data_IF_467940245723
#
_entry.id   IF_467940245723
#
_cell.length_a   1.000
_cell.length_b   1.000
_cell.length_c   1.000
_cell.angle_alpha   90.00
_cell.angle_beta   90.00
_cell.angle_gamma   90.00
#
_symmetry.space_group_name_H-M   'P 1'
#
loop_
_entity.id
_entity.type
_entity.pdbx_description
1 polymer ?
#
# COMPACT_ATOMS: atom_id res chain seq x y z
N UNK A 1 3.31 6.01 -18.15
CA UNK A 1 3.66 7.09 -17.01
C UNK A 1 2.62 8.26 -17.65
N UNK A 2 1.78 8.55 -16.79
CA UNK A 2 1.25 9.35 -16.63
C UNK A 2 1.36 10.63 -16.68
N UNK A 3 1.09 12.05 -17.53
CA UNK A 3 1.64 13.22 -18.28
C UNK A 3 0.76 13.92 -16.63
N UNK A 4 -0.23 13.13 -15.51
CA UNK A 4 -1.13 14.69 -14.58
C UNK A 4 -0.78 13.49 -13.11
N UNK A 5 1.08 13.60 -13.03
CA UNK A 5 0.38 12.64 -11.88
C UNK A 5 1.10 13.85 -10.45
N UNK A 6 0.40 13.34 -9.22
CA UNK A 6 0.08 14.64 -8.15
C UNK A 6 0.87 13.64 -6.90
N UNK A 7 1.83 14.01 -6.61
CA UNK A 7 2.14 12.97 -5.06
C UNK A 7 0.97 13.39 -3.98
N UNK A 8 1.06 12.08 -3.48
CA UNK A 8 -0.60 12.01 -2.44
C UNK A 8 0.23 12.13 -1.08
N UNK A 9 1.63 11.23 -0.77
CA UNK A 9 2.10 11.06 0.23
C UNK A 9 3.35 10.73 -0.32
N UNK A 10 4.55 10.91 0.92
CA UNK A 10 5.65 11.07 0.67
C UNK A 10 6.51 10.51 1.45
N UNK A 11 7.31 9.59 1.43
CA UNK A 11 8.25 9.22 2.57
C UNK A 11 9.72 8.75 2.43
N UNK A 12 10.37 8.45 3.32
CA UNK A 12 12.00 8.27 3.07
C UNK A 12 12.04 7.12 1.96
N UNK A 13 11.32 6.04 2.28
CA UNK A 13 11.05 4.93 1.36
C UNK A 13 10.71 5.00 0.08
N UNK A 14 9.77 5.75 -0.52
CA UNK A 14 8.54 5.95 -1.11
C UNK A 14 7.39 6.90 -1.58
N UNK A 15 7.10 6.98 -2.38
CA UNK A 15 5.79 7.83 -2.51
C UNK A 15 4.37 7.44 -2.95
N UNK A 16 3.53 7.70 -2.27
CA UNK A 16 2.12 7.53 -3.51
C UNK A 16 1.39 8.58 -4.57
N UNK A 17 1.74 7.75 -5.36
CA UNK A 17 1.04 9.64 -6.67
C UNK A 17 0.06 8.91 -7.33
N UNK A 18 -1.24 10.27 -7.17
CA UNK A 18 -2.27 9.91 -8.38
C UNK A 18 -2.10 10.30 -9.85
N UNK A 19 -2.88 9.87 -10.67
CA UNK A 19 -2.43 9.92 -12.08
C UNK A 19 -4.11 10.01 -12.32
N UNK A 20 -4.80 11.25 -12.49
CA UNK A 20 -5.87 11.54 -12.37
C UNK A 20 -6.42 11.62 -13.49
N UNK A 21 -6.02 11.91 -15.05
CA UNK A 21 -6.10 11.03 -16.08
C UNK A 21 -6.46 10.15 -16.47
N UNK A 22 -5.63 8.98 -16.13
CA UNK A 22 -6.19 7.29 -15.75
C UNK A 22 -7.01 6.83 -14.18
N UNK A 23 -7.04 7.56 -13.59
CA UNK A 23 -7.66 7.39 -12.16
C UNK A 23 -7.15 6.30 -11.50
N UNK A 24 -5.20 6.26 -11.69
CA UNK A 24 -4.59 5.20 -11.26
C UNK A 24 -3.57 5.99 -10.32
N UNK A 25 -3.14 4.83 -8.93
CA UNK A 25 -2.43 5.60 -8.18
C UNK A 25 -1.04 4.66 -8.36
N UNK A 26 0.05 5.02 -8.44
CA UNK A 26 0.90 4.45 -8.65
C UNK A 26 2.17 4.26 -7.19
N UNK A 27 2.01 3.57 -6.73
CA UNK A 27 3.09 3.21 -5.73
C UNK A 27 4.19 3.27 -5.69
N UNK A 28 4.80 4.16 -5.06
CA UNK A 28 6.79 3.72 -6.00
C UNK A 28 7.28 3.48 -4.34
N UNK A 29 8.05 2.13 -4.11
CA UNK A 29 8.33 2.14 -2.57
C UNK A 29 9.93 0.58 -3.23
N UNK A 30 10.76 1.78 -2.47
CA UNK A 30 12.08 1.04 -2.57
C UNK A 30 12.10 0.97 -3.79
N UNK A 31 12.23 -0.74 -4.68
CA UNK A 31 12.37 -1.07 -5.66
C UNK A 31 11.18 -1.83 -6.79
N UNK A 32 10.01 -1.30 -5.76
CA UNK A 32 8.92 -1.94 -6.64
C UNK A 32 7.63 -0.44 -6.96
N UNK A 33 7.64 -0.68 -8.24
CA UNK A 33 6.11 0.61 -8.66
C UNK A 33 4.84 -0.94 -8.62
N UNK A 34 3.68 -0.31 -7.94
CA UNK A 34 2.53 -1.00 -8.26
C UNK A 34 1.62 0.07 -8.77
N UNK A 35 0.99 -0.58 -9.78
CA UNK A 35 0.21 0.58 -10.21
C UNK A 35 -1.72 -0.10 -9.63
N UNK A 36 -2.40 0.74 -8.91
CA UNK A 36 -3.58 0.62 -8.20
C UNK A 36 -4.37 1.40 -8.56
N UNK A 37 -6.27 0.65 -8.46
CA UNK A 37 -7.32 1.27 -8.74
C UNK A 37 -7.60 2.07 -7.51
N UNK A 38 -8.18 2.82 -7.44
CA UNK A 38 -8.79 3.63 -6.18
C UNK A 38 -8.95 2.04 -5.35
N UNK A 39 -10.13 1.10 -6.10
CA UNK A 39 -10.79 0.00 -5.45
C UNK A 39 -9.58 -0.70 -4.89
N UNK A 40 -8.33 -0.67 -5.77
CA UNK A 40 -7.23 -1.77 -5.37
C UNK A 40 -6.32 -1.29 -3.98
N UNK A 41 -6.45 0.51 -4.07
CA UNK A 41 -5.55 1.04 -3.12
C UNK A 41 -6.30 0.42 -1.60
N UNK A 42 -7.17 1.13 -1.51
CA UNK A 42 -8.07 0.36 -0.51
C UNK A 42 -7.86 -1.03 0.21
N UNK A 43 -7.95 -1.91 -0.77
CA UNK A 43 -7.74 -3.64 -0.68
C UNK A 43 -6.05 -3.66 -0.02
N UNK A 44 -5.43 -2.85 -0.44
CA UNK A 44 -4.21 -3.11 -0.14
C UNK A 44 -3.46 -2.38 1.06
N UNK A 45 -4.79 -1.50 1.87
CA UNK A 45 -4.52 -0.70 2.19
C UNK A 45 -4.37 -1.90 3.50
N UNK A 46 -6.27 -2.33 3.65
CA UNK A 46 -6.39 -3.07 4.42
C UNK A 46 -5.39 -4.19 5.14
N UNK A 47 -5.12 -4.58 3.69
CA UNK A 47 -4.13 -5.87 4.01
C UNK A 47 -2.93 -5.64 4.83
N UNK A 48 -2.32 -4.18 4.45
CA UNK A 48 -1.23 -3.65 5.12
C UNK A 48 -1.08 -3.29 6.44
N UNK A 49 -2.57 -3.22 6.92
CA UNK A 49 -3.01 -2.75 7.92
C UNK A 49 -2.57 -3.49 8.89
N UNK A 50 -3.76 -4.74 8.22
CA UNK A 50 -4.26 -5.57 9.61
C UNK A 50 -3.08 -7.01 9.52
N UNK A 51 -1.19 -6.83 8.85
CA UNK A 51 -0.40 -7.62 8.98
C UNK A 51 -0.47 -7.54 10.85
N UNK A 52 0.06 -8.90 11.03
CA UNK A 52 -0.27 -9.42 12.50
C UNK A 52 1.45 -9.25 12.67
N UNK A 53 1.84 -8.52 13.21
CA UNK A 53 3.67 -8.07 13.32
C UNK A 53 3.71 -9.34 14.26
N UNK A 54 3.14 -9.54 15.51
CA UNK A 54 3.54 -10.22 16.39
C UNK A 54 3.58 -11.77 16.00
N UNK A 55 2.57 -11.97 15.33
CA UNK A 55 2.32 -13.41 14.94
C UNK A 55 3.22 -13.78 13.49
N UNK A 56 4.26 -12.92 13.34
CA UNK A 56 5.26 -12.86 12.19
C UNK A 56 6.56 -13.07 12.56
N UNK A 57 6.92 -12.21 13.70
CA UNK A 57 7.72 -12.52 14.56
C UNK A 57 7.74 -13.55 14.97
N UNK A 58 6.63 -13.86 15.88
CA UNK A 58 7.10 -15.67 16.35
C UNK A 58 7.16 -16.84 15.55
N UNK A 59 6.56 -16.56 14.62
CA UNK A 59 6.37 -17.54 13.26
C UNK A 59 7.98 -17.89 12.67
N UNK A 60 8.44 -16.74 12.55
CA UNK A 60 9.57 -17.14 11.58
C UNK A 60 10.51 -17.57 12.28
N UNK A 61 11.35 -18.97 11.52
CA UNK A 61 11.91 -19.86 12.07
C UNK A 61 13.63 -19.32 12.03
N UNK A 62 13.53 -18.43 11.17
CA UNK A 62 14.70 -17.83 10.94
C UNK A 62 14.66 -16.45 11.62
N UNK A 63 15.20 -16.69 12.63
CA UNK A 63 15.35 -15.30 13.53
C UNK A 63 16.25 -14.25 12.79
N UNK A 64 16.99 -14.47 12.09
CA UNK A 64 17.86 -13.85 11.34
C UNK A 64 17.39 -13.02 9.78
N UNK A 65 16.13 -13.54 9.62
CA UNK A 65 15.80 -12.78 8.36
C UNK A 65 15.33 -11.41 9.02
N UNK A 66 15.87 -10.64 8.25
CA UNK A 66 15.45 -8.88 8.54
C UNK A 66 13.90 -8.67 8.14
N UNK A 67 13.44 -9.24 6.83
CA UNK A 67 12.56 -9.04 6.20
C UNK A 67 11.66 -10.30 6.38
N UNK A 68 10.55 -10.27 7.33
CA UNK A 68 9.27 -11.30 7.78
C UNK A 68 8.45 -11.27 7.82
N UNK A 69 8.04 -9.74 7.05
CA UNK A 69 6.55 -9.42 6.82
C UNK A 69 5.92 -9.38 5.89
N UNK A 70 5.07 -10.41 4.94
CA UNK A 70 4.72 -10.79 3.72
C UNK A 70 3.61 -10.09 3.73
N UNK A 71 3.53 -9.60 1.97
CA UNK A 71 2.33 -8.59 1.43
C UNK A 71 1.37 -9.91 0.12
N UNK A 72 0.64 -10.52 0.48
CA UNK A 72 0.28 -11.38 -0.78
C UNK A 72 0.23 -10.06 -1.92
N UNK A 73 0.36 -10.24 -3.23
CA UNK A 73 -0.17 -9.57 -4.48
C UNK A 73 -1.25 -10.05 -4.89
N UNK A 74 -2.04 -9.19 -6.22
CA UNK A 74 -3.00 -10.05 -6.92
C UNK A 74 -1.76 -11.34 -8.01
N UNK A 75 -0.82 -11.26 -7.98
CA UNK A 75 -0.35 -12.14 -8.31
C UNK A 75 -0.07 -13.48 -7.49
N UNK A 76 -0.86 -14.70 -7.61
CA UNK A 76 -0.71 -15.93 -6.69
C UNK A 76 0.97 -16.15 -6.85
N UNK A 77 1.77 -15.81 -7.68
CA UNK A 77 3.13 -15.91 -7.56
C UNK A 77 4.19 -15.27 -6.57
N UNK A 78 3.90 -14.32 -6.38
CA UNK A 78 4.52 -12.98 -6.13
C UNK A 78 3.88 -12.31 -4.26
N UNK A 79 4.99 -12.47 -3.47
CA UNK A 79 4.61 -12.42 -2.46
C UNK A 79 5.99 -11.13 -2.35
N UNK A 80 5.60 -10.34 -2.00
CA UNK A 80 6.55 -9.04 -1.31
C UNK A 80 6.95 -9.11 0.53
N UNK A 81 7.86 -8.97 1.08
CA UNK A 81 8.51 -9.28 2.20
C UNK A 81 8.56 -8.11 2.93
N UNK A 82 8.73 -7.62 3.54
CA UNK A 82 9.54 -5.99 4.37
C UNK A 82 9.46 -6.42 5.72
N UNK A 83 10.45 -5.48 5.99
CA UNK A 83 11.28 -5.73 7.45
C UNK A 83 10.34 -4.43 8.20
N UNK A 84 10.27 -4.43 9.13
CA UNK A 84 9.73 -3.60 10.41
C UNK A 84 9.20 -2.02 9.80
N UNK A 85 10.55 -1.56 9.35
CA UNK A 85 10.55 -0.35 9.09
C UNK A 85 10.01 -0.11 7.59
N UNK A 86 9.92 -0.86 7.18
CA UNK A 86 9.59 -0.98 5.53
C UNK A 86 8.10 -1.18 5.87
N UNK A 87 7.56 -1.86 6.44
CA UNK A 87 6.48 -1.96 6.87
C UNK A 87 5.56 -0.82 7.16
N UNK A 88 5.94 -0.29 8.23
CA UNK A 88 5.29 0.76 8.83
C UNK A 88 5.57 2.07 7.87
N UNK A 89 6.42 2.29 6.92
CA UNK A 89 6.34 3.50 6.39
C UNK A 89 5.58 3.31 4.87
N UNK A 90 5.37 1.34 4.82
CA UNK A 90 4.23 0.97 4.17
C UNK A 90 2.77 1.93 4.12
N UNK A 91 2.69 1.55 5.50
CA UNK A 91 1.31 1.72 6.12
C UNK A 91 1.04 3.54 5.85
N UNK A 92 2.07 3.91 6.43
CA UNK A 92 2.11 5.57 5.94
C UNK A 92 1.48 6.11 4.71
N UNK A 93 2.17 5.41 3.44
CA UNK A 93 2.30 5.44 2.48
C UNK A 93 0.57 5.37 1.86
N UNK A 94 0.30 4.01 1.91
CA UNK A 94 -1.07 3.91 2.36
C UNK A 94 -2.44 3.89 2.65
N UNK A 95 -1.93 4.79 3.46
CA UNK A 95 -3.28 5.14 4.71
C UNK A 95 -3.72 6.09 3.56
N UNK A 96 -5.51 5.66 3.57
CA UNK A 96 -6.37 6.94 2.95
C UNK A 96 -7.32 6.83 4.34
N UNK A 97 -8.40 8.02 3.88
CA UNK A 97 -8.83 8.58 4.70
C UNK A 97 -8.49 9.81 5.72
N UNK A 98 -7.22 9.76 4.98
CA UNK A 98 -6.50 11.43 5.83
C UNK A 98 -6.86 12.44 5.10
N UNK A 99 -6.77 13.56 5.47
CA UNK A 99 -7.09 14.69 4.57
C UNK A 99 -6.37 14.81 3.23
N UNK A 100 -5.18 14.85 3.29
CA UNK A 100 -4.95 14.71 2.16
C UNK A 100 -4.81 13.78 1.19
N UNK A 101 -5.56 12.58 1.52
CA UNK A 101 -5.99 11.26 0.41
C UNK A 101 -7.37 11.89 0.18
N UNK A 102 -8.27 12.80 0.95
CA UNK A 102 -9.62 12.69 0.74
C UNK A 102 -9.51 13.51 -0.73
N UNK A 103 -8.85 14.37 -0.92
CA UNK A 103 -8.70 15.43 -2.21
C UNK A 103 -8.70 14.40 -2.94
N UNK A 104 -7.75 13.21 -3.23
CA UNK A 104 -8.11 12.53 -4.63
C UNK A 104 -9.03 11.31 -4.65
N UNK A 105 -9.39 10.92 -3.20
CA UNK A 105 -10.53 9.87 -3.43
C UNK A 105 -12.19 10.08 -3.44
N UNK A 106 -12.49 9.93 -3.95
CA UNK A 106 -13.65 10.84 -4.47
C UNK A 106 -14.60 9.95 -3.27
N UNK A 107 -15.99 10.67 -3.10
CA UNK A 107 -16.47 10.31 -1.76
C UNK A 107 -17.27 8.70 -2.20
N UNK A 108 -17.55 8.57 -3.54
CA UNK A 108 -17.89 7.29 -3.81
C UNK A 108 -17.35 6.15 -3.80
N UNK A 109 -16.10 6.02 -4.08
CA UNK A 109 -14.93 5.02 -3.12
C UNK A 109 -15.05 5.09 -1.60
N UNK A 110 -15.14 6.20 -1.13
CA UNK A 110 -15.63 5.70 0.26
C UNK A 110 -16.76 5.39 0.94
N UNK A 111 -17.45 5.53 -0.07
CA UNK A 111 -18.76 5.32 0.52
C UNK A 111 -19.20 3.89 -0.48
N UNK A 112 -17.91 3.13 -0.70
CA UNK A 112 -17.95 1.72 -0.73
C UNK A 112 -17.25 0.78 -0.14
N UNK A 113 -17.28 0.98 1.08
CA UNK A 113 -16.42 -0.23 1.65
C UNK A 113 -16.49 -1.52 1.55
N UNK A 114 -17.83 -2.03 1.53
CA UNK A 114 -17.95 -3.16 1.27
C UNK A 114 -17.80 -3.79 0.13
N UNK A 115 -17.13 -2.58 -0.57
CA UNK A 115 -16.92 -3.86 -2.46
C UNK A 115 -15.14 -3.78 -2.18
N UNK A 116 -14.69 -3.60 -0.98
CA UNK A 116 -13.51 -4.07 -0.59
C UNK A 116 -13.37 -5.34 -0.03
N UNK A 117 -14.48 -5.95 0.30
CA UNK A 117 -14.19 -7.18 1.27
C UNK A 117 -14.43 -8.44 -0.05
#
# INVERSE_FOLDING_TARGET
MCGDVNVVRKNFFGELCYCESHSLFHLSFANIMIELTHRELRAFHLVVKEIDIEYWNNLCVSKNRKRKYPINTSQQNLVLIFDLNELYALRELVLIGSSNCKEFISPLDFGLPISLN
#
